data_IF_949329218971
#
_entry.id   IF_949329218971
#
_cell.length_a   1.000
_cell.length_b   1.000
_cell.length_c   1.000
_cell.angle_alpha   90.00
_cell.angle_beta   90.00
_cell.angle_gamma   90.00
#
_symmetry.space_group_name_H-M   'P 1'
#
loop_
_entity.id
_entity.type
_entity.pdbx_description
1 polymer ?
#
# COMPACT_ATOMS: atom_id res chain seq x y z
N UNK A 1 9.34 -1.78 16.34
CA UNK A 1 9.02 -0.24 15.09
C UNK A 1 7.78 -0.07 15.42
N UNK A 2 7.27 1.49 15.95
CA UNK A 2 5.74 2.11 15.95
C UNK A 2 5.64 2.97 14.46
N UNK A 3 4.53 2.96 14.32
CA UNK A 3 3.97 3.58 12.95
C UNK A 3 4.40 5.36 12.67
N UNK A 4 3.98 5.88 13.50
CA UNK A 4 4.88 7.26 13.97
C UNK A 4 6.65 7.03 13.64
N UNK A 5 7.06 6.27 14.20
CA UNK A 5 8.39 5.60 13.99
C UNK A 5 8.60 5.64 12.09
N UNK A 6 7.87 4.58 12.15
CA UNK A 6 7.79 4.23 10.34
C UNK A 6 7.73 5.36 9.20
N UNK A 7 6.64 5.96 9.99
CA UNK A 7 6.65 7.44 8.82
C UNK A 7 7.26 7.98 9.35
N UNK A 8 8.06 8.96 10.38
CA UNK A 8 9.49 9.40 10.79
C UNK A 8 10.57 8.90 9.87
N UNK A 9 10.75 8.19 10.15
CA UNK A 9 11.73 7.35 9.31
C UNK A 9 11.93 7.57 7.48
N UNK A 10 10.84 6.83 7.24
CA UNK A 10 10.66 7.16 5.81
C UNK A 10 10.77 8.51 5.49
N UNK A 11 10.02 9.40 5.67
CA UNK A 11 9.94 11.21 5.57
C UNK A 11 11.95 11.34 5.95
N UNK A 12 12.07 11.39 6.75
CA UNK A 12 13.59 11.56 6.94
C UNK A 12 14.35 11.11 6.14
N UNK A 13 14.41 10.22 5.49
CA UNK A 13 15.32 9.08 5.01
C UNK A 13 15.38 10.09 3.21
N UNK A 14 13.84 10.06 2.53
CA UNK A 14 13.84 10.76 1.24
C UNK A 14 14.05 12.47 1.24
N UNK A 15 13.83 12.89 2.60
CA UNK A 15 14.51 14.42 2.86
C UNK A 15 16.09 14.43 3.03
N UNK A 16 16.92 13.49 3.21
CA UNK A 16 18.02 13.38 2.87
C UNK A 16 18.67 13.23 1.80
N UNK A 17 17.18 12.47 0.64
CA UNK A 17 17.72 12.21 -1.09
C UNK A 17 17.35 13.72 -1.67
N UNK A 18 16.97 14.68 -0.85
CA UNK A 18 16.40 16.11 -1.23
C UNK A 18 14.94 16.30 -1.94
N UNK A 19 14.13 15.44 -1.29
CA UNK A 19 12.31 15.70 -1.01
C UNK A 19 11.80 16.38 -0.19
N UNK A 20 10.86 16.93 -0.92
CA UNK A 20 10.59 17.90 0.10
C UNK A 20 9.15 17.18 0.43
N UNK A 21 9.25 17.59 1.68
CA UNK A 21 7.96 16.42 2.29
C UNK A 21 6.69 17.80 1.72
N UNK A 22 5.55 16.94 1.71
CA UNK A 22 4.31 17.58 1.15
C UNK A 22 3.01 17.25 1.91
N UNK A 23 1.76 17.74 2.07
CA UNK A 23 0.81 16.79 2.93
C UNK A 23 0.51 15.92 2.20
N UNK A 24 -0.50 15.04 2.74
CA UNK A 24 -1.28 14.14 1.92
C UNK A 24 -2.41 14.99 1.41
N UNK A 25 -2.95 14.30 0.41
CA UNK A 25 -4.48 14.66 -0.02
C UNK A 25 -5.72 14.27 1.02
N UNK A 26 -7.20 14.79 0.60
CA UNK A 26 -8.29 14.19 1.43
C UNK A 26 -8.37 12.39 1.12
N UNK A 27 -9.59 11.98 1.13
CA UNK A 27 -9.66 10.83 1.05
C UNK A 27 -10.62 11.00 -0.24
N UNK A 28 -11.36 12.07 -0.18
CA UNK A 28 -12.53 12.43 -1.00
C UNK A 28 -11.85 13.45 -2.56
N UNK A 29 -11.85 12.80 -2.94
CA UNK A 29 -11.14 13.57 -4.46
C UNK A 29 -12.38 14.77 -4.78
N UNK A 30 -11.69 16.03 -4.33
CA UNK A 30 -12.22 17.23 -4.73
C UNK A 30 -12.77 17.79 -6.17
N UNK A 31 -11.78 16.76 -7.18
CA UNK A 31 -11.64 17.02 -9.00
C UNK A 31 -11.89 16.52 -9.91
N UNK A 32 -11.68 15.04 -9.06
CA UNK A 32 -12.02 14.09 -10.01
C UNK A 32 -13.17 13.09 -9.80
N UNK A 33 -13.85 13.00 -11.07
CA UNK A 33 -15.23 12.30 -11.10
C UNK A 33 -15.07 10.74 -11.28
N UNK A 34 -13.86 10.36 -11.60
CA UNK A 34 -13.58 9.10 -12.62
C UNK A 34 -13.28 8.45 -10.86
N UNK A 35 -12.87 8.71 -10.02
CA UNK A 35 -12.84 7.56 -8.86
C UNK A 35 -13.70 8.05 -7.53
N UNK A 36 -13.82 7.13 -6.96
CA UNK A 36 -14.81 7.60 -5.40
C UNK A 36 -14.19 7.80 -4.46
N UNK A 37 -12.95 7.24 -4.18
CA UNK A 37 -11.48 7.72 -3.21
C UNK A 37 -10.78 7.74 -3.64
N UNK A 38 -9.27 8.43 -3.43
CA UNK A 38 -7.75 8.68 -2.88
C UNK A 38 -7.27 7.50 -2.68
N UNK A 39 -6.90 6.37 -3.77
CA UNK A 39 -6.58 4.89 -3.63
C UNK A 39 -5.36 4.60 -3.72
N UNK A 40 -4.03 5.56 -3.93
CA UNK A 40 -2.91 5.49 -3.87
C UNK A 40 -2.04 7.25 -3.87
N UNK A 41 -1.49 7.77 -3.62
CA UNK A 41 -0.59 8.63 -3.54
C UNK A 41 -0.38 9.56 -4.03
N UNK A 42 -0.44 8.64 -5.70
CA UNK A 42 -0.30 9.37 -6.82
C UNK A 42 -1.70 10.36 -7.80
N UNK A 43 -2.74 9.95 -7.16
CA UNK A 43 -4.07 10.54 -7.32
C UNK A 43 -3.75 12.01 -7.64
N UNK A 44 -3.35 12.53 -6.85
CA UNK A 44 -3.30 14.08 -6.32
C UNK A 44 -2.46 14.68 -7.09
N UNK A 45 -1.26 14.23 -7.92
CA UNK A 45 -0.14 14.32 -8.59
C UNK A 45 -0.38 14.09 -10.08
N UNK A 46 -1.41 13.34 -10.60
CA UNK A 46 -1.55 13.16 -12.01
C UNK A 46 -1.10 14.25 -12.71
N UNK A 47 -0.93 15.78 -12.81
CA UNK A 47 -0.76 16.99 -13.43
C UNK A 47 0.52 17.10 -13.48
N UNK A 48 1.19 16.73 -12.19
CA UNK A 48 2.67 16.92 -12.36
C UNK A 48 3.30 15.96 -12.73
N UNK A 49 2.94 14.34 -13.22
CA UNK A 49 3.62 13.50 -13.94
C UNK A 49 3.20 13.41 -15.05
N UNK A 50 1.86 13.95 -15.52
CA UNK A 50 1.98 14.54 -17.08
C UNK A 50 2.86 15.88 -17.60
N UNK A 51 3.54 16.43 -16.74
CA UNK A 51 4.81 17.42 -17.36
C UNK A 51 4.19 19.20 -16.51
N UNK A 52 3.30 19.08 -15.52
CA UNK A 52 3.13 20.38 -15.06
C UNK A 52 4.07 20.56 -13.35
N UNK A 53 4.18 21.70 -13.52
CA UNK A 53 5.70 22.17 -12.45
C UNK A 53 5.08 21.62 -10.89
N UNK A 54 5.87 21.20 -10.06
CA UNK A 54 5.10 20.93 -9.02
C UNK A 54 5.60 22.34 -7.76
N UNK A 55 4.90 23.05 -6.99
CA UNK A 55 5.78 23.99 -6.45
C UNK A 55 6.35 23.95 -5.50
N UNK A 56 6.58 22.68 -4.86
CA UNK A 56 7.74 22.00 -4.10
C UNK A 56 8.95 21.59 -4.87
N UNK A 57 9.04 21.36 -6.30
CA UNK A 57 10.28 21.28 -7.00
C UNK A 57 9.81 19.78 -7.78
N UNK A 58 11.24 18.94 -8.10
CA UNK A 58 10.56 17.39 -8.78
C UNK A 58 10.64 17.32 -7.83
N UNK A 59 11.55 16.47 -6.62
CA UNK A 59 11.50 15.39 -5.80
C UNK A 59 10.15 15.96 -4.53
N UNK A 60 9.44 14.83 -4.50
CA UNK A 60 8.50 15.05 -3.17
C UNK A 60 8.24 14.11 -2.65
N UNK A 61 7.58 13.85 -1.26
CA UNK A 61 7.35 12.78 -0.46
C UNK A 61 6.24 13.00 0.70
N UNK A 62 5.19 12.26 0.65
CA UNK A 62 4.43 12.48 1.68
C UNK A 62 4.24 10.76 2.38
N UNK A 63 2.69 10.54 3.63
CA UNK A 63 2.56 9.30 3.66
C UNK A 63 0.49 9.78 2.99
N UNK A 64 0.54 8.85 2.53
CA UNK A 64 -0.96 9.73 1.61
C UNK A 64 -1.69 8.96 2.78
N UNK A 65 -3.24 8.80 3.55
CA UNK A 65 -4.28 7.89 3.64
C UNK A 65 -4.90 7.53 2.16
N UNK A 66 -5.44 6.00 2.23
CA UNK A 66 -5.80 5.98 1.13
C UNK A 66 -7.03 5.19 1.58
N UNK A 67 -8.30 5.24 0.85
CA UNK A 67 -9.12 3.77 0.89
C UNK A 67 -9.56 3.23 -0.48
N UNK A 68 -9.08 2.13 -0.59
CA UNK A 68 -9.50 1.00 -1.76
C UNK A 68 -11.16 0.42 -1.52
N UNK A 69 -11.70 0.40 -2.39
CA UNK A 69 -13.12 -0.23 -2.92
C UNK A 69 -12.84 -1.48 -3.37
N UNK A 70 -11.92 -2.17 -3.91
CA UNK A 70 -11.62 -3.07 -5.03
C UNK A 70 -11.09 -4.29 -3.89
N UNK A 71 -10.33 -4.06 -2.64
CA UNK A 71 -9.80 -5.09 -1.59
C UNK A 71 -10.80 -5.78 -0.63
N UNK A 72 -12.30 -4.57 -0.87
CA UNK A 72 -13.47 -4.87 0.30
C UNK A 72 -13.43 -6.33 0.31
N UNK A 73 -12.99 -6.83 -0.38
CA UNK A 73 -13.51 -8.27 -0.07
C UNK A 73 -12.70 -9.29 0.16
N UNK A 74 -11.53 -8.95 -0.05
CA UNK A 74 -10.02 -9.88 0.41
C UNK A 74 -10.30 -8.79 1.81
N UNK A 75 -10.55 -7.85 2.18
CA UNK A 75 -10.35 -7.97 3.73
C UNK A 75 -11.22 -8.54 4.90
N UNK A 76 -10.24 -9.40 5.84
CA UNK A 76 -10.65 -9.98 6.57
C UNK A 76 -9.40 -11.54 6.68
N UNK A 77 -8.44 -11.51 5.47
CA UNK A 77 -7.17 -12.43 5.67
C UNK A 77 -6.03 -11.40 6.35
N UNK A 78 -4.82 -11.27 6.15
CA UNK A 78 -3.77 -10.81 7.22
C UNK A 78 -3.04 -9.68 6.62
N UNK A 79 -2.91 -9.08 5.12
CA UNK A 79 -2.98 -8.03 4.92
C UNK A 79 -3.23 -7.14 4.03
N UNK A 80 -4.78 -7.27 3.50
CA UNK A 80 -5.41 -6.34 3.11
C UNK A 80 -6.73 -5.36 4.08
N UNK A 81 -6.60 -4.29 2.96
CA UNK A 81 -7.30 -3.32 4.54
C UNK A 81 -8.25 -2.11 3.56
N UNK A 82 -9.35 -2.03 3.92
CA UNK A 82 -10.42 -0.79 3.04
C UNK A 82 -9.32 0.43 3.17
N UNK A 83 -8.82 0.93 4.14
CA UNK A 83 -8.19 2.19 5.13
C UNK A 83 -6.93 1.72 5.16
N UNK A 84 -5.84 2.62 4.81
CA UNK A 84 -4.39 2.26 5.22
C UNK A 84 -3.76 3.27 4.63
N UNK A 85 -2.12 3.55 5.10
CA UNK A 85 -1.66 4.58 4.85
C UNK A 85 -0.06 4.13 3.60
N UNK A 86 -0.45 4.63 2.47
CA UNK A 86 0.65 5.05 1.27
C UNK A 86 1.67 5.49 1.70
N UNK A 87 3.36 4.84 1.88
CA UNK A 87 3.86 5.90 1.84
C UNK A 87 5.15 6.01 0.65
N UNK A 88 4.95 7.67 0.24
CA UNK A 88 5.32 7.70 -1.07
C UNK A 88 6.01 8.89 -1.48
N UNK A 89 6.88 8.07 -2.20
CA UNK A 89 8.05 9.20 -3.01
C UNK A 89 7.88 9.26 -4.22
N UNK A 90 8.27 10.61 -5.36
CA UNK A 90 7.99 11.04 -6.54
C UNK A 90 8.86 11.17 -7.03
N UNK A 91 9.28 11.50 -8.42
CA UNK A 91 10.24 11.41 -9.35
C UNK A 91 9.96 12.55 -10.34
N UNK A 92 9.38 13.83 -10.43
CA UNK A 92 8.77 14.59 -11.44
C UNK A 92 10.06 14.74 -12.51
N UNK A 93 10.21 13.82 -13.81
CA UNK A 93 11.02 14.20 -14.51
C UNK A 93 12.46 14.55 -14.19
N UNK A 94 13.24 14.06 -12.82
CA UNK A 94 14.53 13.82 -12.61
C UNK A 94 15.38 12.59 -12.39
N UNK A 95 15.07 11.73 -11.23
CA UNK A 95 15.93 10.42 -11.00
C UNK A 95 15.00 8.93 -11.60
N UNK A 96 15.43 8.31 -12.10
CA UNK A 96 14.87 6.93 -12.39
C UNK A 96 15.05 5.83 -11.93
N UNK A 97 14.69 4.51 -12.57
CA UNK A 97 15.29 2.74 -11.70
C UNK A 97 16.66 2.83 -10.92
N UNK A 98 17.23 3.44 -11.38
CA UNK A 98 18.60 2.84 -10.87
C UNK A 98 18.53 3.42 -8.83
N UNK A 99 18.19 4.63 -9.18
CA UNK A 99 18.47 6.16 -8.05
C UNK A 99 16.73 5.51 -7.23
N UNK A 100 16.05 4.89 -7.73
CA UNK A 100 15.16 4.98 -6.61
C UNK A 100 15.20 3.12 -6.43
N UNK A 101 15.60 2.25 -7.00
CA UNK A 101 16.15 0.78 -6.59
C UNK A 101 17.26 0.96 -5.29
N UNK A 102 18.57 1.72 -5.82
CA UNK A 102 19.36 2.21 -4.50
C UNK A 102 18.41 2.11 -3.43
N UNK A 103 17.94 3.34 -3.33
CA UNK A 103 17.56 4.08 -2.17
C UNK A 103 16.36 2.77 -1.46
N UNK A 104 15.30 2.10 -2.28
CA UNK A 104 14.54 1.34 -1.89
C UNK A 104 15.54 0.02 -1.46
N UNK A 105 16.48 -0.45 -1.16
CA UNK A 105 17.09 -1.19 -1.13
C UNK A 105 17.79 -1.18 0.05
N UNK A 106 18.70 0.44 0.32
CA UNK A 106 19.74 1.00 1.54
C UNK A 106 18.35 1.26 2.08
N UNK A 107 16.92 1.61 2.10
CA UNK A 107 15.92 2.25 3.18
C UNK A 107 15.58 0.71 4.05
N UNK A 108 15.15 -0.06 3.18
CA UNK A 108 14.49 -1.44 3.82
C UNK A 108 16.23 -2.17 4.33
N UNK A 109 17.17 -2.39 3.71
CA UNK A 109 17.98 -3.49 4.59
C UNK A 109 19.40 -2.00 5.65
N UNK A 110 19.37 -1.50 5.76
CA UNK A 110 20.52 -0.50 6.47
C UNK A 110 19.83 -0.68 7.36
N UNK A 111 20.96 -0.42 8.43
CA UNK A 111 20.58 -0.86 9.58
C UNK A 111 20.29 0.64 10.57
N UNK A 112 20.71 1.33 9.55
CA UNK A 112 20.39 3.20 10.03
C UNK A 112 18.75 3.48 9.85
N UNK A 113 18.19 2.36 8.83
CA UNK A 113 16.76 2.74 8.59
C UNK A 113 15.91 1.60 8.77
N UNK A 114 15.50 0.51 8.42
CA UNK A 114 14.75 -0.56 8.95
C UNK A 114 15.30 -1.70 9.17
N UNK A 115 16.88 -2.51 8.96
CA UNK A 115 17.60 -3.16 8.78
C UNK A 115 17.31 -4.43 9.10
N UNK A 116 16.07 -4.56 7.27
CA UNK A 116 15.83 -5.84 7.50
C UNK A 116 16.47 -6.80 6.70
N UNK A 117 16.32 -7.77 7.00
CA UNK A 117 17.35 -8.99 6.38
C UNK A 117 17.59 -9.18 4.89
N UNK A 118 18.59 -8.97 4.17
CA UNK A 118 18.38 -9.18 2.57
C UNK A 118 17.95 -10.56 2.03
N UNK A 119 18.34 -11.42 3.05
CA UNK A 119 17.93 -12.67 2.09
C UNK A 119 16.29 -13.07 2.27
N UNK A 120 16.14 -12.78 3.50
CA UNK A 120 14.25 -12.37 3.07
C UNK A 120 13.26 -11.48 2.22
N UNK A 121 14.26 -10.86 1.10
CA UNK A 121 13.72 -10.36 -0.23
C UNK A 121 14.07 -11.14 -1.26
N UNK A 122 12.44 -11.15 -1.36
CA UNK A 122 12.17 -11.32 -3.00
C UNK A 122 11.97 -9.89 -3.80
N UNK A 123 11.80 -10.00 -5.26
CA UNK A 123 11.42 -8.68 -6.31
C UNK A 123 10.54 -8.80 -7.66
N UNK A 124 10.33 -8.69 -7.96
CA UNK A 124 9.73 -8.37 -9.06
C UNK A 124 9.75 -7.32 -10.09
N UNK A 125 10.16 -7.91 -11.28
CA UNK A 125 10.40 -6.86 -12.44
C UNK A 125 9.46 -7.17 -14.15
N UNK A 126 8.77 -6.10 -15.03
CA UNK A 126 7.77 -6.86 -15.39
C UNK A 126 8.38 -7.12 -16.78
N UNK A 127 7.84 -8.56 -17.24
CA UNK A 127 8.44 -9.54 -18.54
C UNK A 127 8.59 -9.10 -19.59
N UNK A 128 7.64 -7.80 -20.34
CA UNK A 128 7.82 -7.45 -20.98
C UNK A 128 6.71 -7.92 -22.14
N UNK A 129 5.72 -7.35 -22.49
CA UNK A 129 4.73 -7.88 -24.12
C UNK A 129 4.47 -7.33 -25.26
N UNK A 130 3.63 -7.26 -25.87
CA UNK A 130 3.47 -6.27 -27.57
C UNK A 130 3.77 -4.77 -27.09
N UNK A 131 3.59 -4.42 -26.23
CA UNK A 131 3.49 -2.91 -25.98
C UNK A 131 4.52 -2.33 -25.22
N UNK A 132 4.96 -3.21 -24.32
CA UNK A 132 6.75 -2.76 -24.00
C UNK A 132 7.59 -3.53 -23.86
N UNK A 133 8.90 -3.58 -23.92
CA UNK A 133 9.89 -4.40 -23.46
C UNK A 133 9.97 -4.52 -22.12
N UNK A 134 11.15 -6.18 -21.98
CA UNK A 134 11.32 -6.61 -20.32
C UNK A 134 11.99 -5.06 -19.68
N UNK A 135 11.96 -5.35 -18.89
CA UNK A 135 12.14 -4.17 -17.78
C UNK A 135 13.46 -5.08 -17.25
N UNK A 136 14.82 -5.00 -18.19
CA UNK A 136 15.89 -5.19 -18.04
C UNK A 136 16.92 -4.36 -17.56
N UNK A 137 16.41 -2.75 -16.68
CA UNK A 137 17.28 -1.76 -16.38
C UNK A 137 16.77 -2.09 -14.53
N UNK A 138 15.74 -2.26 -14.43
CA UNK A 138 15.71 -2.71 -13.35
C UNK A 138 16.08 -4.04 -12.47
N UNK A 139 15.72 -5.38 -13.61
CA UNK A 139 16.34 -6.49 -13.28
C UNK A 139 17.81 -6.01 -12.92
N UNK A 140 19.25 -5.55 -13.80
CA UNK A 140 20.41 -5.18 -13.36
C UNK A 140 20.91 -4.30 -12.68
N UNK A 141 19.86 -3.34 -11.94
CA UNK A 141 19.86 -2.73 -10.93
C UNK A 141 19.68 -3.42 -9.60
N UNK A 142 18.87 -4.72 -9.53
CA UNK A 142 18.86 -5.83 -8.30
C UNK A 142 19.58 -6.44 -7.91
N UNK A 143 19.83 -6.83 -9.20
CA UNK A 143 21.27 -8.16 -9.49
C UNK A 143 22.42 -7.18 -8.80
N UNK A 144 22.85 -5.82 -9.17
CA UNK A 144 23.89 -4.54 -8.74
C UNK A 144 23.72 -4.70 -7.48
N UNK A 145 22.74 -5.03 -6.73
CA UNK A 145 22.57 -5.19 -5.25
C UNK A 145 23.12 -5.97 -4.98
N UNK A 146 23.11 -7.08 -4.98
CA UNK A 146 23.46 -8.25 -4.98
C UNK A 146 21.87 -9.48 -4.57
N UNK A 147 21.00 -9.04 -4.86
CA UNK A 147 19.66 -9.73 -5.13
C UNK A 147 19.93 -11.14 -5.98
N UNK A 148 20.01 -12.62 -5.52
CA UNK A 148 19.91 -13.20 -6.23
C UNK A 148 19.20 -13.54 -7.60
N UNK A 149 19.23 -14.11 -8.56
CA UNK A 149 18.87 -14.12 -9.89
C UNK A 149 17.52 -15.14 -9.25
N UNK A 150 17.41 -16.14 -8.19
CA UNK A 150 16.52 -16.67 -7.80
C UNK A 150 15.13 -15.57 -7.05
N UNK A 151 15.95 -15.01 -7.14
CA UNK A 151 15.21 -13.73 -5.57
C UNK A 151 14.44 -12.63 -7.05
N UNK A 152 14.54 -12.90 -8.00
CA UNK A 152 14.34 -11.90 -9.11
C UNK A 152 13.06 -11.95 -10.00
N UNK A 153 12.06 -12.51 -9.87
CA UNK A 153 11.02 -12.88 -10.55
C UNK A 153 10.71 -11.34 -11.92
N UNK A 154 10.19 -12.62 -13.23
CA UNK A 154 9.86 -11.52 -13.93
C UNK A 154 8.45 -11.99 -14.43
N UNK A 155 7.42 -11.41 -14.26
CA UNK A 155 6.43 -11.21 -14.11
C UNK A 155 5.32 -10.22 -15.36
N UNK A 156 4.25 -10.85 -16.03
CA UNK A 156 3.35 -9.94 -16.69
C UNK A 156 2.88 -8.86 -16.23
N UNK A 157 2.00 -8.12 -17.39
CA UNK A 157 1.28 -6.88 -17.18
C UNK A 157 0.37 -7.04 -16.74
N UNK A 158 -0.39 -7.82 -15.86
CA UNK A 158 -1.15 -8.12 -14.94
C UNK A 158 -0.75 -7.98 -13.51
N UNK A 159 0.37 -8.47 -13.26
CA UNK A 159 1.49 -8.30 -11.78
C UNK A 159 2.25 -6.83 -12.09
N UNK A 160 3.19 -6.65 -12.64
CA UNK A 160 4.04 -5.95 -13.19
C UNK A 160 3.76 -4.86 -14.14
N UNK A 161 2.84 -3.96 -14.14
CA UNK A 161 2.48 -2.71 -14.54
C UNK A 161 1.07 -1.96 -14.23
N UNK A 162 1.72 -1.01 -13.22
CA UNK A 162 0.91 -0.09 -12.76
C UNK A 162 0.04 1.45 -13.29
N UNK A 163 -1.04 1.55 -13.57
CA UNK A 163 -2.16 2.36 -14.22
C UNK A 163 -2.73 2.38 -15.66
N UNK A 164 -3.20 3.07 -15.92
CA UNK A 164 -3.38 4.34 -15.37
C UNK A 164 -4.26 4.48 -14.70
N UNK A 165 -4.48 5.20 -13.59
CA UNK A 165 -5.89 5.45 -12.19
C UNK A 165 -7.34 5.12 -13.02
N UNK A 166 -7.16 5.70 -14.35
CA UNK A 166 -8.65 5.88 -14.47
C UNK A 166 -8.37 4.96 -16.03
N UNK A 167 -9.62 5.30 -17.33
CA UNK A 167 -8.88 4.63 -18.68
C UNK A 167 -7.61 5.00 -19.78
N UNK A 168 -6.96 6.31 -19.06
CA UNK A 168 -6.26 7.02 -19.84
C UNK A 168 -4.97 7.70 -18.87
N UNK A 169 -4.41 8.04 -18.97
CA UNK A 169 -3.13 8.61 -18.20
C UNK A 169 -1.81 7.80 -18.04
N UNK A 170 -0.82 8.37 -17.12
CA UNK A 170 0.55 8.20 -16.78
C UNK A 170 0.38 6.96 -16.03
N UNK A 171 1.19 5.93 -16.70
CA UNK A 171 1.26 4.24 -16.30
C UNK A 171 3.04 3.83 -16.69
N UNK A 172 3.18 2.55 -16.45
CA UNK A 172 4.49 1.52 -16.78
C UNK A 172 4.19 0.66 -15.97
N UNK A 173 5.77 0.25 -16.66
CA UNK A 173 6.57 -1.31 -15.81
C UNK A 173 6.92 -0.46 -14.32
N UNK A 174 6.55 -1.34 -13.32
CA UNK A 174 7.35 -1.20 -12.49
C UNK A 174 8.09 -2.26 -11.75
N UNK A 175 8.28 -2.22 -10.40
CA UNK A 175 9.24 -3.38 -9.39
C UNK A 175 8.72 -3.59 -8.26
N UNK A 176 8.16 -4.48 -7.77
CA UNK A 176 7.42 -5.14 -6.68
C UNK A 176 8.70 -5.52 -5.14
N UNK A 177 8.57 -5.35 -4.11
CA UNK A 177 9.53 -5.34 -2.83
C UNK A 177 8.62 -6.26 -2.39
N UNK A 178 9.21 -8.09 -1.99
CA UNK A 178 8.26 -8.88 -1.63
C UNK A 178 9.26 -9.45 -0.12
N UNK A 179 8.85 -9.60 1.11
CA UNK A 179 9.30 -9.83 2.14
C UNK A 179 8.84 -11.33 2.80
N UNK A 180 9.92 -12.41 2.98
CA UNK A 180 9.22 -13.21 3.38
C UNK A 180 8.61 -13.35 5.29
N UNK A 181 7.69 -13.82 5.65
CA UNK A 181 7.31 -13.67 6.88
C UNK A 181 6.42 -15.32 7.16
N UNK A 182 7.13 -16.03 6.42
CA UNK A 182 6.83 -17.89 6.41
C UNK A 182 7.47 -18.03 8.02
N UNK A 183 7.37 -19.23 8.65
CA UNK A 183 7.89 -20.11 9.60
C UNK A 183 9.54 -19.84 9.60
N UNK A 184 10.55 -19.99 10.75
CA UNK A 184 11.27 -20.08 10.84
C UNK A 184 12.45 -21.30 10.29
N UNK A 185 11.97 -21.62 9.59
CA UNK A 185 12.39 -23.56 8.75
C UNK A 185 12.65 -22.65 7.63
N UNK A 186 13.98 -21.71 7.86
CA UNK A 186 14.66 -21.13 6.57
C UNK A 186 14.18 -20.59 5.25
N UNK A 187 14.93 -19.19 4.80
CA UNK A 187 14.03 -18.52 4.05
C UNK A 187 13.85 -19.22 2.53
N UNK A 188 12.80 -19.67 1.58
CA UNK A 188 12.55 -20.67 0.29
C UNK A 188 13.91 -20.47 -0.66
N UNK A 189 15.13 -19.68 -0.78
CA UNK A 189 16.20 -19.91 -1.84
C UNK A 189 15.61 -19.16 -3.10
N UNK A 190 14.27 -19.80 -3.63
CA UNK A 190 13.60 -18.85 -4.73
C UNK A 190 12.50 -18.24 -4.45
N UNK A 191 12.19 -17.15 -4.80
CA UNK A 191 10.96 -16.51 -4.41
C UNK A 191 10.01 -17.12 -5.57
N UNK A 192 8.59 -16.60 -4.67
CA UNK A 192 7.27 -17.31 -5.51
C UNK A 192 6.47 -16.09 -4.79
N UNK A 193 5.86 -15.34 -6.06
CA UNK A 193 5.01 -14.30 -5.74
C UNK A 193 3.51 -14.93 -5.76
N UNK A 194 3.13 -16.25 -5.90
CA UNK A 194 1.75 -16.77 -5.52
C UNK A 194 1.92 -17.16 -4.15
N UNK A 195 2.67 -17.44 -3.26
CA UNK A 195 3.20 -18.03 -2.25
C UNK A 195 2.88 -16.55 -1.12
N UNK A 196 1.58 -16.96 -0.25
CA UNK A 196 0.72 -15.50 0.57
C UNK A 196 2.25 -15.18 1.59
N UNK A 197 3.23 -16.07 2.20
CA UNK A 197 4.43 -15.62 2.90
C UNK A 197 5.27 -14.49 1.94
N UNK A 198 5.24 -14.67 1.05
CA UNK A 198 5.86 -13.30 0.28
C UNK A 198 4.87 -12.05 0.70
N UNK A 199 5.52 -11.18 1.58
CA UNK A 199 4.25 -10.26 1.75
C UNK A 199 4.97 -8.77 0.78
N UNK A 200 4.42 -8.38 -0.20
CA UNK A 200 4.44 -6.48 -1.11
C UNK A 200 4.70 -6.19 0.04
N UNK A 201 5.13 -5.34 -0.13
CA UNK A 201 5.76 -4.31 1.10
C UNK A 201 5.89 -2.86 0.32
N UNK A 202 6.01 -3.27 -0.72
CA UNK A 202 6.16 -1.84 -1.55
C UNK A 202 6.59 -1.94 -3.25
N UNK A 203 5.67 -1.02 -3.89
CA UNK A 203 5.95 -0.69 -5.47
C UNK A 203 6.73 0.33 -5.56
N UNK A 204 7.45 0.29 -6.60
CA UNK A 204 7.94 1.47 -7.68
C UNK A 204 7.72 1.65 -8.96
N UNK A 205 6.98 2.19 -9.44
CA UNK A 205 6.05 2.57 -10.85
C UNK A 205 7.22 3.44 -11.38
N UNK A 206 7.46 2.85 -12.44
CA UNK A 206 8.68 3.47 -13.80
C UNK A 206 7.81 4.02 -14.78
N UNK A 207 6.55 4.85 -14.37
CA UNK A 207 5.76 6.01 -15.14
C UNK A 207 6.88 6.57 -16.08
N UNK A 208 6.42 6.18 -17.22
CA UNK A 208 7.05 6.58 -18.77
C UNK A 208 5.98 6.37 -19.84
N UNK A 209 4.75 5.94 -19.43
CA UNK A 209 3.68 5.50 -20.91
C UNK A 209 2.89 6.55 -20.18
N UNK A 210 2.11 6.61 -21.24
CA UNK A 210 0.63 7.55 -21.62
C UNK A 210 -0.16 6.85 -22.69
N UNK A 211 -1.35 6.00 -21.33
CA UNK A 211 -2.37 5.14 -22.08
C UNK A 211 -3.54 6.37 -22.96
N UNK A 212 -3.82 6.18 -23.90
CA UNK A 212 -4.77 6.95 -25.09
C UNK A 212 -5.77 6.33 -25.01
N UNK A 213 -6.87 7.23 -25.07
CA UNK A 213 -8.51 6.60 -25.34
C UNK A 213 -8.50 5.48 -26.21
N UNK A 214 -7.90 5.15 -26.69
CA UNK A 214 -7.90 4.06 -28.04
C UNK A 214 -6.93 3.13 -27.52
N UNK A 215 -6.43 3.24 -26.41
CA UNK A 215 -5.86 2.21 -25.56
C UNK A 215 -4.14 1.70 -26.02
N UNK A 216 -3.96 2.57 -26.90
CA UNK A 216 -2.26 2.61 -26.94
C UNK A 216 -1.48 3.29 -25.85
N UNK A 217 -0.22 2.60 -26.07
CA UNK A 217 1.04 3.23 -24.88
C UNK A 217 1.52 4.00 -25.93
N UNK A 218 1.89 5.64 -25.19
CA UNK A 218 2.53 6.71 -26.00
C UNK A 218 3.33 7.05 -24.74
N UNK A 219 5.12 7.32 -25.29
CA UNK A 219 5.73 7.83 -24.35
C UNK A 219 5.80 9.21 -23.27
N UNK A 220 5.75 9.28 -22.41
CA UNK A 220 5.90 10.54 -21.80
C UNK A 220 6.88 11.23 -21.87
N UNK A 221 6.54 12.88 -22.24
CA UNK A 221 7.48 13.72 -22.26
C UNK A 221 8.60 13.75 -21.21
N UNK A 222 8.86 13.64 -19.80
CA UNK A 222 8.87 13.11 -19.10
C UNK A 222 9.00 11.34 -18.35
N UNK A 223 9.66 11.08 -18.01
CA UNK A 223 9.69 9.83 -16.92
C UNK A 223 9.90 10.34 -15.68
N UNK A 224 8.93 9.27 -15.01
CA UNK A 224 8.73 9.87 -13.24
C UNK A 224 9.25 8.70 -12.81
N UNK A 225 8.86 8.39 -11.42
CA UNK A 225 9.24 7.52 -10.29
C UNK A 225 7.87 8.10 -9.40
N UNK A 226 6.80 6.83 -9.34
CA UNK A 226 6.01 6.80 -8.62
C UNK A 226 5.86 5.77 -7.42
N UNK A 227 6.11 6.40 -6.30
CA UNK A 227 6.84 5.16 -4.90
C UNK A 227 5.41 4.86 -4.43
N UNK A 228 4.98 3.62 -3.90
CA UNK A 228 3.72 3.50 -3.48
C UNK A 228 3.88 2.15 -2.24
N UNK A 229 4.19 2.41 -1.07
CA UNK A 229 4.28 1.00 0.24
C UNK A 229 3.31 1.08 0.72
N UNK A 230 3.28 0.16 1.39
CA UNK A 230 1.98 -0.48 2.35
C UNK A 230 2.89 -0.31 3.94
N UNK A 231 2.17 0.79 4.86
CA UNK A 231 2.62 1.12 5.76
C UNK A 231 2.40 0.29 7.05
N UNK A 232 1.30 -0.55 6.53
CA UNK A 232 0.92 -1.25 7.96
C UNK A 232 1.49 -2.66 7.34
N UNK A 233 1.67 -3.22 5.81
CA UNK A 233 2.67 -4.41 5.94
C UNK A 233 3.98 -4.18 5.98
N UNK A 234 4.58 -3.07 5.91
CA UNK A 234 5.57 -2.52 6.61
C UNK A 234 5.86 -2.59 7.80
N UNK A 235 4.77 -2.12 8.68
CA UNK A 235 4.96 -1.95 10.14
C UNK A 235 5.04 -3.67 10.68
N UNK A 236 4.58 -4.10 9.98
CA UNK A 236 3.93 -6.01 10.83
C UNK A 236 5.41 -6.35 10.20
N UNK A 237 5.90 -6.51 8.64
CA UNK A 237 7.70 -7.43 8.66
C UNK A 237 8.07 -6.56 9.74
N UNK A 238 8.30 -5.06 9.37
CA UNK A 238 9.60 -4.54 10.80
C UNK A 238 9.40 -4.58 12.18
N UNK A 239 8.08 -5.49 12.65
CA UNK A 239 8.17 -6.12 14.03
C UNK A 239 8.43 -7.95 13.74
N UNK A 240 8.44 -8.47 12.78
CA UNK A 240 8.58 -9.76 13.05
C UNK A 240 7.02 -10.37 12.58
N UNK A 241 5.99 -9.23 12.33
CA UNK A 241 4.86 -10.24 11.78
C UNK A 241 4.37 -10.44 10.89
N UNK A 242 3.68 -11.57 9.84
CA UNK A 242 3.00 -12.30 8.83
C UNK A 242 1.57 -11.35 9.38
N UNK A 243 1.02 -10.76 10.15
CA UNK A 243 -0.79 -10.14 10.21
C UNK A 243 -0.14 -8.83 10.39
N UNK A 244 -0.97 -8.21 9.62
CA UNK A 244 -1.13 -6.38 9.81
C UNK A 244 -1.62 -6.63 11.27
N UNK A 245 -2.47 -6.90 11.32
CA UNK A 245 -3.77 -7.10 12.89
C UNK A 245 -3.30 -7.23 13.85
N UNK A 246 -1.58 -7.64 13.93
CA UNK A 246 -0.99 -7.50 15.03
C UNK A 246 0.23 -6.34 15.62
N UNK A 247 0.09 -5.52 14.13
CA UNK A 247 0.54 -3.95 14.58
C UNK A 247 -0.23 -3.09 15.82
N UNK A 248 0.36 -2.07 16.31
CA UNK A 248 -0.01 -1.78 17.54
C UNK A 248 -1.38 -0.37 16.89
N UNK A 249 -1.77 -0.37 15.45
CA UNK A 249 -2.58 0.42 14.60
C UNK A 249 -3.93 -0.28 14.74
N UNK A 250 -3.41 -1.73 15.18
CA UNK A 250 -5.23 -2.90 15.31
C UNK A 250 -4.96 -3.35 16.64
N UNK A 251 -3.98 -3.70 16.99
CA UNK A 251 -4.32 -4.25 18.48
C UNK A 251 -5.15 -3.72 19.83
N UNK A 252 -5.03 -2.30 19.93
CA UNK A 252 -6.09 -1.75 20.83
C UNK A 252 -7.64 -2.37 20.40
N UNK A 253 -8.16 -1.73 19.09
CA UNK A 253 -9.14 -2.15 18.56
C UNK A 253 -9.82 -3.20 18.82
N UNK A 254 -8.69 -4.47 18.35
CA UNK A 254 -9.07 -6.21 18.60
C UNK A 254 -8.96 -6.25 20.29
N UNK A 255 -8.26 -6.29 21.27
CA UNK A 255 -8.21 -6.02 22.81
C UNK A 255 -9.97 -5.47 23.06
N UNK A 256 -10.70 -4.28 22.04
CA UNK A 256 -11.27 -4.08 22.89
C UNK A 256 -12.85 -4.95 22.10
N UNK A 257 -12.65 -5.39 20.68
CA UNK A 257 -13.37 -6.78 20.22
C UNK A 257 -13.64 -7.72 20.96
N UNK A 258 -12.45 -8.09 21.06
CA UNK A 258 -12.17 -9.71 22.26
C UNK A 258 -12.90 -9.19 23.77
N UNK A 259 -12.51 -7.97 24.43
CA UNK A 259 -13.58 -7.33 25.03
C UNK A 259 -15.36 -7.73 25.28
N UNK A 260 -15.47 -7.12 24.25
CA UNK A 260 -16.93 -6.92 23.78
C UNK A 260 -17.86 -8.39 23.17
N UNK A 261 -16.79 -8.83 22.55
CA UNK A 261 -17.38 -10.78 22.26
C UNK A 261 -17.12 -11.58 23.19
N UNK A 262 -16.18 -11.63 23.41
CA UNK A 262 -15.63 -12.80 24.58
C UNK A 262 -14.42 -13.74 23.59
N UNK A 263 -14.70 -13.33 22.19
CA UNK A 263 -13.86 -14.22 21.39
C UNK A 263 -12.00 -13.67 21.84
N UNK A 264 -11.03 -14.51 21.46
CA UNK A 264 -9.64 -14.47 21.68
C UNK A 264 -9.39 -14.48 20.44
N UNK A 265 -8.50 -13.51 19.21
CA UNK A 265 -8.00 -13.24 18.25
C UNK A 265 -6.55 -14.47 18.30
N UNK A 266 -6.81 -15.16 17.17
CA UNK A 266 -5.57 -16.43 17.44
C UNK A 266 -4.68 -15.96 16.11
N UNK A 267 -4.89 -15.00 15.37
CA UNK A 267 -4.45 -15.16 14.33
C UNK A 267 -3.83 -16.22 12.79
N UNK A 268 -5.64 -16.67 13.10
CA UNK A 268 -5.74 -17.96 12.10
C UNK A 268 -6.58 -17.47 11.16
N UNK A 269 -6.80 -18.09 9.98
CA UNK A 269 -8.16 -18.16 9.36
C UNK A 269 -9.57 -18.85 9.33
N UNK A 270 -9.75 -18.58 10.93
CA UNK A 270 -10.80 -19.28 11.30
C UNK A 270 -11.97 -18.05 11.44
N UNK A 271 -13.13 -18.12 11.47
CA UNK A 271 -14.40 -17.71 11.29
C UNK A 271 -14.60 -16.19 12.47
N UNK A 272 -14.02 -16.74 13.70
CA UNK A 272 -13.78 -15.50 14.88
C UNK A 272 -13.05 -14.32 14.63
N UNK A 273 -11.76 -14.72 14.30
CA UNK A 273 -10.35 -14.25 13.33
C UNK A 273 -11.13 -13.41 12.61
N UNK A 274 -11.30 -13.90 11.53
CA UNK A 274 -11.87 -13.19 10.34
C UNK A 274 -12.69 -12.20 10.56
N UNK A 275 -13.68 -12.63 11.28
CA UNK A 275 -14.62 -11.34 11.62
C UNK A 275 -14.06 -10.36 12.51
N UNK A 276 -12.94 -10.30 13.51
CA UNK A 276 -12.30 -10.05 14.43
C UNK A 276 -11.50 -8.88 13.16
N UNK A 277 -11.31 -9.44 12.63
CA UNK A 277 -9.94 -8.41 11.39
C UNK A 277 -11.21 -7.38 10.29
N UNK A 278 -12.39 -7.64 10.07
CA UNK A 278 -13.29 -7.16 9.15
C UNK A 278 -13.96 -5.87 10.29
N UNK A 279 -13.99 -6.54 11.52
CA UNK A 279 -15.04 -5.13 12.53
C UNK A 279 -13.67 -3.79 12.59
N UNK A 280 -12.18 -4.57 12.76
CA UNK A 280 -11.05 -3.53 12.88
C UNK A 280 -10.84 -2.70 12.16
N UNK A 281 -10.47 -3.78 10.75
CA UNK A 281 -10.98 -2.76 9.52
C UNK A 281 -11.93 -1.80 9.17
N UNK A 282 -12.73 -2.55 9.18
CA UNK A 282 -13.83 -1.15 8.54
C UNK A 282 -14.77 -0.21 9.44
N UNK A 283 -14.43 -0.36 10.91
CA UNK A 283 -14.56 0.91 11.77
C UNK A 283 -13.16 2.23 11.63
N UNK A 284 -12.02 1.33 11.66
CA UNK A 284 -10.66 2.57 11.04
C UNK A 284 -10.97 3.06 10.12
N UNK A 285 -11.84 2.30 8.92
CA UNK A 285 -11.94 3.26 7.52
C UNK A 285 -13.60 4.09 7.70
N UNK A 286 -14.37 3.71 8.34
CA UNK A 286 -15.63 4.19 8.63
C UNK A 286 -15.03 5.56 9.71
N UNK A 287 -14.41 5.45 10.87
CA UNK A 287 -14.27 6.68 11.43
C UNK A 287 -12.90 7.67 10.71
N UNK A 288 -12.46 7.14 10.10
CA UNK A 288 -11.47 8.12 8.62
C UNK A 288 -12.20 9.02 8.08
N UNK A 289 -13.02 8.32 7.12
CA UNK A 289 -14.18 8.78 6.31
C UNK A 289 -15.28 9.89 6.99
N UNK A 290 -15.66 9.60 8.16
CA UNK A 290 -16.44 10.57 8.90
C UNK A 290 -15.69 11.50 9.12
N UNK A 291 -14.49 11.21 9.71
CA UNK A 291 -13.48 12.57 10.08
C UNK A 291 -13.17 13.34 8.80
N UNK A 292 -13.20 13.08 7.67
CA UNK A 292 -13.33 13.69 6.15
C UNK A 292 -14.45 14.52 5.94
N UNK A 293 -15.94 14.21 6.73
CA UNK A 293 -17.18 14.80 6.90
C UNK A 293 -18.05 14.33 5.78
N UNK A 294 -17.97 12.86 5.42
CA UNK A 294 -19.19 12.07 4.67
C UNK A 294 -19.90 11.30 5.42
N UNK A 295 -21.14 11.47 5.24
CA UNK A 295 -22.50 10.87 5.59
C UNK A 295 -22.91 9.69 5.33
N UNK A 296 -23.15 8.42 6.01
CA UNK A 296 -23.56 7.34 5.38
C UNK A 296 -25.19 7.82 4.06
N UNK A 297 -24.79 7.90 2.88
CA UNK A 297 -26.15 8.23 2.26
C UNK A 297 -26.34 6.87 1.25
N UNK A 298 -27.35 6.81 0.09
CA UNK A 298 -27.90 5.50 -0.50
C UNK A 298 -27.48 5.62 -1.76
N UNK A 299 -25.95 6.35 -2.01
CA UNK A 299 -25.40 6.48 -3.35
C UNK A 299 -23.39 6.72 -3.21
N UNK A 300 -23.24 6.32 -4.26
CA UNK A 300 -21.28 6.87 -4.15
C UNK A 300 -20.54 6.58 -2.63
N UNK A 301 -19.55 7.32 -2.61
CA UNK A 301 -19.15 7.59 -1.26
C UNK A 301 -19.73 7.10 -0.39
N UNK A 302 -20.80 7.84 0.54
CA UNK A 302 -21.85 7.58 1.19
C UNK A 302 -22.45 6.15 1.56
N UNK A 303 -22.06 5.86 0.15
CA UNK A 303 -23.32 4.32 0.02
C UNK A 303 -21.50 3.60 0.34
N UNK A 304 -20.70 3.29 -0.20
CA UNK A 304 -19.96 2.61 0.80
C UNK A 304 -19.23 2.67 2.36
N UNK A 305 -19.68 4.03 2.76
CA UNK A 305 -19.39 4.04 4.29
C UNK A 305 -20.49 3.67 4.66
N UNK A 306 -21.22 3.85 4.38
CA UNK A 306 -23.23 2.80 5.09
C UNK A 306 -23.01 1.14 4.75
N UNK A 307 -22.03 0.88 3.78
CA UNK A 307 -21.77 -0.56 3.06
C UNK A 307 -20.85 -0.93 4.70
N UNK A 308 -19.48 -0.54 4.73
CA UNK A 308 -18.48 -0.66 6.08
C UNK A 308 -18.94 -1.00 7.20
N UNK A 309 -19.96 0.30 7.59
CA UNK A 309 -20.43 0.34 8.78
C UNK A 309 -21.68 -1.02 9.03
N UNK A 310 -22.17 -1.20 8.40
CA UNK A 310 -23.07 -2.65 8.48
C UNK A 310 -22.75 -3.73 8.16
N UNK A 311 -21.26 -4.09 7.56
CA UNK A 311 -20.49 -4.90 7.39
C UNK A 311 -20.30 -5.29 8.85
N UNK A 312 -19.30 -4.28 9.53
CA UNK A 312 -18.81 -4.00 10.79
C UNK A 312 -19.83 -4.41 11.84
N UNK A 313 -21.07 -4.02 11.82
CA UNK A 313 -22.51 -4.67 12.91
C UNK A 313 -22.83 -5.89 12.38
N UNK A 314 -22.67 -6.43 11.36
CA UNK A 314 -23.10 -7.50 10.93
C UNK A 314 -22.16 -8.53 11.28
N UNK A 315 -20.99 -9.03 11.55
CA UNK A 315 -19.63 -9.01 12.24
C UNK A 315 -19.68 -9.10 13.84
N UNK A 316 -19.52 -8.27 14.09
CA UNK A 316 -19.80 -8.11 15.78
C UNK A 316 -21.40 -8.47 15.88
N UNK A 317 -22.41 -8.95 15.28
CA UNK A 317 -23.44 -10.24 15.79
C UNK A 317 -22.91 -11.15 15.17
N UNK A 318 -22.02 -11.71 14.99
CA UNK A 318 -21.76 -13.27 14.07
C UNK A 318 -20.83 -13.62 15.73
N UNK A 319 -20.08 -12.94 15.93
CA UNK A 319 -18.99 -13.24 17.32
C UNK A 319 -20.02 -13.26 18.26
N UNK A 320 -21.29 -12.78 18.31
CA UNK A 320 -22.31 -12.54 19.42
C UNK A 320 -22.17 -11.24 20.62
N UNK A 321 -21.65 -10.03 20.12
CA UNK A 321 -21.67 -8.88 20.50
C UNK A 321 -23.30 -8.40 20.29
N UNK A 322 -23.66 -8.04 21.62
CA UNK A 322 -25.27 -7.90 21.36
C UNK A 322 -25.77 -5.99 21.61
N UNK A 323 -24.88 -5.45 22.14
CA UNK A 323 -25.59 -4.16 22.20
C UNK A 323 -24.64 -3.29 21.45
N UNK A 324 -25.37 -1.74 21.54
CA UNK A 324 -24.41 -0.84 20.29
C UNK A 324 -22.89 -0.80 20.64
N UNK A 325 -22.39 -0.76 19.84
CA UNK A 325 -20.43 -0.93 20.04
C UNK A 325 -19.54 -0.03 19.43
N UNK A 326 -19.87 -0.23 18.06
CA UNK A 326 -18.92 1.15 16.78
C UNK A 326 -19.00 2.25 18.01
N UNK A 327 -19.77 2.88 18.78
CA UNK A 327 -18.61 4.33 19.01
C UNK A 327 -17.84 4.07 19.54
N UNK A 328 -18.08 2.79 20.84
CA UNK A 328 -16.72 2.04 21.80
C UNK A 328 -15.28 1.95 20.92
N UNK A 329 -15.74 1.94 19.92
CA UNK A 329 -14.67 1.13 18.80
C UNK A 329 -13.89 2.26 18.45
N UNK A 330 -15.03 3.22 17.72
CA UNK A 330 -14.38 4.43 17.05
C UNK A 330 -13.46 5.27 17.94
N UNK A 331 -13.42 4.92 19.25
CA UNK A 331 -12.97 6.18 20.18
C UNK A 331 -11.99 5.75 20.48
N UNK A 332 -11.50 4.42 20.19
CA UNK A 332 -10.23 3.67 20.23
C UNK A 332 -9.64 3.92 18.93
N UNK A 333 -10.37 4.33 18.30
CA UNK A 333 -9.01 4.72 16.57
C UNK A 333 -8.64 6.21 16.61
N UNK A 334 -9.50 7.02 17.07
CA UNK A 334 -9.57 8.60 17.13
C UNK A 334 -8.02 8.80 18.28
#
# INVERSE_FOLDING_TARGET
MTADGLRKKYLEFFVSKGHAVIPGASLIPEHDPSVLFTTAGMHPLVPFLLGEKHPAGKRITNIQKCVRTDDIDEVGDFIHHTFFEMMGSWSLGDYFKKEIIEWSYEFMTSSQWLGLEPQNLGVSVFEGDSDAPVDQEAYEAWRALGIPEKRIAKLPKKANWWGPAGITGPCGPDTEMFYWTGDDSAVPVEFDPEDVRWVEIGNDVFMQYNKTAQGSYELLEQKNVDVGWGLDRMLAVTNGYYDDYKTEQFAPIIEEIERLSGKVYQSTQQEDDYAIRVIADHIRAAAFLLAEKLEPSNTEQGYILRRLIRRAVRYGRQIGIKDVFLGTLADVVA
#
